data_IF_879823739789
#
_entry.id   IF_879823739789
#
_cell.length_a   1.000
_cell.length_b   1.000
_cell.length_c   1.000
_cell.angle_alpha   90.00
_cell.angle_beta   90.00
_cell.angle_gamma   90.00
#
_symmetry.space_group_name_H-M   'P 1'
#
loop_
_entity.id
_entity.type
_entity.pdbx_description
1 polymer ?
#
# COMPACT_ATOMS: atom_id res chain seq x y z
N UNK A 1 -13.79 2.08 2.29
CA UNK A 1 -12.39 2.39 2.01
C UNK A 1 -11.43 2.32 3.73
N UNK A 2 -10.38 1.87 4.09
CA UNK A 2 -9.69 1.94 5.52
C UNK A 2 -10.37 0.84 6.34
N UNK A 3 -10.47 -0.57 5.76
CA UNK A 3 -10.50 -1.92 6.26
C UNK A 3 -9.99 -2.91 5.23
N UNK A 4 -8.96 -3.36 5.89
CA UNK A 4 -8.81 -5.02 4.79
C UNK A 4 -8.94 -5.86 5.56
N UNK A 5 -8.90 -7.00 4.96
CA UNK A 5 -9.15 -8.28 5.32
C UNK A 5 -7.71 -9.35 4.35
N UNK A 6 -7.39 -10.45 4.81
CA UNK A 6 -6.47 -11.38 4.59
C UNK A 6 -6.98 -12.64 4.40
N UNK A 7 -6.60 -13.09 3.52
CA UNK A 7 -7.13 -14.18 3.03
C UNK A 7 -5.48 -15.79 3.13
N UNK A 8 -5.79 -16.67 2.47
CA UNK A 8 -4.92 -17.73 2.32
C UNK A 8 -4.52 -17.31 0.79
N UNK A 9 -3.05 -17.61 0.24
CA UNK A 9 -2.21 -17.24 -0.85
C UNK A 9 -2.85 -18.13 -1.77
N UNK A 10 -2.85 -19.02 -1.90
CA UNK A 10 -3.40 -20.23 -2.63
C UNK A 10 -2.00 -20.78 -3.20
N UNK A 11 -1.67 -20.77 -4.75
CA UNK A 11 -0.55 -21.30 -5.33
C UNK A 11 0.29 -20.49 -4.82
N UNK A 12 0.49 -18.50 -4.97
CA UNK A 12 1.41 -18.13 -4.61
C UNK A 12 2.69 -18.81 -3.26
N UNK A 13 3.88 -17.80 -4.00
CA UNK A 13 4.22 -17.71 -2.64
C UNK A 13 4.70 -17.26 -1.48
N UNK A 14 3.91 -16.50 -1.34
CA UNK A 14 3.39 -15.31 -0.28
C UNK A 14 2.50 -16.66 0.77
N UNK A 15 2.17 -15.88 2.30
CA UNK A 15 1.77 -16.86 2.76
C UNK A 15 -0.04 -16.04 3.05
N UNK A 16 -0.43 -14.87 2.56
CA UNK A 16 -1.52 -14.34 2.61
C UNK A 16 -1.41 -13.58 1.76
N UNK A 17 -2.70 -13.19 1.18
CA UNK A 17 -3.17 -12.05 0.55
C UNK A 17 -4.29 -11.22 1.09
N UNK A 18 -3.81 -9.72 1.46
CA UNK A 18 -4.35 -8.72 2.20
C UNK A 18 -4.99 -8.09 0.95
N UNK A 19 -6.47 -8.21 0.96
CA UNK A 19 -7.61 -7.43 0.19
C UNK A 19 -7.88 -5.92 1.02
N UNK A 20 -7.36 -4.88 0.11
CA UNK A 20 -7.42 -3.41 0.85
C UNK A 20 -8.06 -2.13 -0.03
N UNK A 21 -9.23 -2.33 -1.00
CA UNK A 21 -10.47 -1.56 -1.56
C UNK A 21 -9.94 0.28 -1.19
N UNK A 22 -9.26 0.54 -2.23
CA UNK A 22 -9.25 2.17 -2.73
C UNK A 22 -10.14 2.39 -2.52
N UNK A 23 -11.53 1.97 -3.41
CA UNK A 23 -12.28 2.51 -3.67
C UNK A 23 -13.50 2.07 -3.02
N UNK A 24 -15.07 3.01 -3.24
CA UNK A 24 -16.25 2.24 -2.68
C UNK A 24 -17.01 1.19 -3.75
N UNK A 25 -17.34 1.76 -4.50
CA UNK A 25 -17.35 1.17 -5.74
C UNK A 25 -16.46 0.36 -6.96
N UNK A 26 -16.61 -0.88 -7.92
CA UNK A 26 -16.03 -1.02 -8.47
C UNK A 26 -15.92 0.33 -9.75
N UNK A 27 -14.85 0.29 -10.05
CA UNK A 27 -14.57 1.05 -11.62
C UNK A 27 -14.56 2.57 -11.70
N UNK A 28 -14.49 2.96 -9.95
CA UNK A 28 -14.77 4.89 -9.68
C UNK A 28 -13.17 5.13 -9.69
N UNK A 29 -13.47 6.74 -9.81
CA UNK A 29 -11.89 7.63 -9.53
C UNK A 29 -11.99 7.28 -7.95
N UNK A 30 -10.82 7.16 -7.88
CA UNK A 30 -10.50 6.91 -5.75
C UNK A 30 -9.22 8.47 -5.52
N UNK A 31 -9.39 8.85 -4.58
CA UNK A 31 -8.41 10.01 -4.09
C UNK A 31 -6.39 9.20 -3.35
N UNK A 32 -5.83 10.44 -3.39
CA UNK A 32 -5.09 9.87 -2.31
C UNK A 32 -4.82 9.35 -0.96
N UNK A 33 -5.76 10.45 0.00
CA UNK A 33 -6.56 9.95 1.18
C UNK A 33 -6.77 8.48 1.12
N UNK A 34 -7.85 8.52 -0.31
CA UNK A 34 -8.39 7.01 -0.02
C UNK A 34 -7.60 6.09 -0.02
N UNK A 35 -6.26 6.38 -0.48
CA UNK A 35 -5.16 5.40 -0.88
C UNK A 35 -4.24 5.39 -0.13
N UNK A 36 -4.41 6.32 0.88
CA UNK A 36 -3.26 6.52 2.59
C UNK A 36 -4.07 5.48 3.14
N UNK A 37 -5.54 5.46 3.06
CA UNK A 37 -6.13 4.96 4.30
C UNK A 37 -6.22 3.10 3.82
N UNK A 38 -6.73 2.94 2.84
CA UNK A 38 -6.40 1.81 1.94
C UNK A 38 -4.81 1.13 2.51
N UNK A 39 -3.84 1.78 2.34
CA UNK A 39 -2.53 1.11 2.53
C UNK A 39 -2.50 0.82 4.10
N UNK A 40 -2.74 1.74 4.87
CA UNK A 40 -2.78 1.54 6.48
C UNK A 40 -3.43 0.86 6.84
N UNK A 41 -4.43 0.21 6.34
CA UNK A 41 -5.56 -0.58 6.93
C UNK A 41 -4.89 -1.97 6.12
N UNK A 42 -3.97 -2.17 5.25
CA UNK A 42 -3.63 -3.45 5.05
C UNK A 42 -2.18 -3.36 5.80
N UNK A 43 -1.52 -2.54 6.56
CA UNK A 43 -0.04 -2.12 7.33
C UNK A 43 -0.46 -3.00 8.76
N UNK A 44 -1.96 -1.95 9.39
CA UNK A 44 -2.33 -2.78 10.77
C UNK A 44 -3.06 -4.24 10.60
N UNK A 45 -3.33 -4.78 9.36
CA UNK A 45 -4.17 -6.18 9.11
C UNK A 45 -2.66 -7.14 9.10
N UNK A 46 -1.60 -6.44 8.43
CA UNK A 46 -0.30 -7.08 8.75
C UNK A 46 0.12 -7.07 10.20
N UNK A 47 0.11 -6.34 10.78
CA UNK A 47 0.80 -5.99 11.95
C UNK A 47 0.05 -7.28 12.95
N UNK A 48 -1.38 -6.79 13.03
CA UNK A 48 -2.28 -7.87 13.37
C UNK A 48 -1.84 -9.70 13.32
N UNK A 49 -1.20 -9.90 12.32
CA UNK A 49 -0.87 -11.15 11.80
C UNK A 49 0.52 -11.65 12.05
N UNK A 50 1.41 -10.67 12.71
CA UNK A 50 2.38 -10.71 12.84
C UNK A 50 3.45 -10.75 11.86
N UNK A 51 3.30 -10.62 10.85
CA UNK A 51 3.77 -10.39 9.12
C UNK A 51 5.74 -9.84 9.63
N UNK A 52 6.50 -10.21 8.60
CA UNK A 52 7.49 -9.38 8.73
C UNK A 52 7.62 -9.37 6.92
N UNK A 53 7.11 -9.42 6.26
CA UNK A 53 7.56 -8.53 4.93
C UNK A 53 5.97 -8.75 4.03
N UNK A 54 6.08 -7.48 3.49
CA UNK A 54 4.75 -7.34 2.57
C UNK A 54 5.41 -6.49 1.36
N UNK A 55 4.82 -6.72 0.22
CA UNK A 55 4.98 -5.53 -1.09
C UNK A 55 3.30 -5.14 -1.72
N UNK A 56 3.54 -4.22 -1.92
CA UNK A 56 2.60 -2.88 -2.64
C UNK A 56 2.22 -2.50 -3.62
N UNK A 57 1.24 -2.66 -4.50
CA UNK A 57 1.46 -2.54 -5.98
C UNK A 57 1.41 -1.24 -6.03
N UNK A 58 1.09 -0.60 -7.17
CA UNK A 58 0.62 1.28 -7.11
C UNK A 58 -0.94 1.09 -6.88
N UNK A 59 -0.90 1.40 -5.26
CA UNK A 59 -2.76 1.59 -4.94
C UNK A 59 -3.52 3.18 -5.42
N UNK A 60 -4.49 2.61 -6.60
CA UNK A 60 -5.34 3.63 -7.01
C UNK A 60 -4.94 4.07 -8.01
N UNK A 61 -3.31 3.92 -8.55
CA UNK A 61 -3.13 4.02 -10.14
C UNK A 61 -3.61 4.05 -10.92
N UNK A 62 -4.15 2.54 -10.95
CA UNK A 62 -5.19 2.58 -12.22
C UNK A 62 -6.59 2.53 -12.04
N UNK A 63 -7.36 1.97 -12.72
CA UNK A 63 -8.88 2.09 -12.65
C UNK A 63 -9.54 3.69 -11.65
N UNK A 64 -7.98 3.75 -10.41
CA UNK A 64 -8.52 4.96 -9.83
C UNK A 64 -8.34 6.23 -10.15
N UNK A 65 -6.93 6.26 -11.05
CA UNK A 65 -6.33 7.86 -12.19
C UNK A 65 -5.90 8.28 -11.24
N UNK A 66 -5.34 7.63 -9.75
CA UNK A 66 -4.77 8.86 -8.95
C UNK A 66 -3.17 8.83 -9.29
N UNK A 67 -2.72 9.95 -9.70
CA UNK A 67 -0.98 10.86 -9.92
C UNK A 67 -0.33 9.77 -9.51
N UNK A 68 1.07 9.08 -10.21
CA UNK A 68 1.55 8.56 -9.50
C UNK A 68 2.17 8.78 -8.60
N UNK A 69 2.63 10.28 -8.29
CA UNK A 69 3.42 11.03 -7.24
C UNK A 69 2.79 10.85 -6.05
N UNK A 70 1.11 11.57 -6.33
CA UNK A 70 0.52 11.77 -5.43
C UNK A 70 0.05 10.42 -4.49
N UNK A 71 -0.39 9.25 -5.40
CA UNK A 71 -0.37 7.94 -4.89
C UNK A 71 1.29 7.08 -3.94
N UNK A 72 1.87 7.47 -4.45
CA UNK A 72 3.54 7.17 -3.97
C UNK A 72 3.74 8.50 -2.59
N UNK A 73 2.85 9.13 -2.86
CA UNK A 73 3.13 9.87 -0.91
C UNK A 73 2.58 9.73 -0.02
N UNK A 74 1.18 8.68 -0.52
CA UNK A 74 -0.07 8.36 0.34
C UNK A 74 0.55 7.30 0.99
N UNK A 75 1.26 6.34 -0.25
CA UNK A 75 1.37 5.47 0.33
C UNK A 75 2.52 5.54 1.30
N UNK A 76 3.82 5.84 0.74
CA UNK A 76 5.07 6.27 2.02
C UNK A 76 4.52 6.87 3.14
N UNK A 77 4.05 7.82 3.31
CA UNK A 77 3.42 8.39 4.68
C UNK A 77 2.55 6.80 5.38
N UNK A 78 1.93 6.42 4.53
CA UNK A 78 1.08 5.43 5.81
C UNK A 78 2.31 4.28 5.91
N UNK A 79 3.25 4.04 5.49
CA UNK A 79 4.16 3.45 5.95
C UNK A 79 5.39 3.81 6.70
N UNK A 80 5.55 4.87 7.07
CA UNK A 80 6.34 6.20 7.33
C UNK A 80 5.45 6.01 8.86
N UNK A 81 4.62 6.36 9.15
CA UNK A 81 3.74 6.68 10.68
C UNK A 81 3.47 5.63 10.88
N UNK A 82 3.30 4.05 10.15
CA UNK A 82 3.12 2.92 10.58
C UNK A 82 4.26 1.83 11.37
N UNK A 83 5.29 2.47 10.79
CA UNK A 83 6.59 2.04 11.74
C UNK A 83 7.24 2.46 12.88
N UNK A 84 6.77 4.38 12.59
CA UNK A 84 6.66 5.21 13.88
C UNK A 84 6.39 4.85 14.95
N UNK A 85 4.63 4.02 15.01
CA UNK A 85 3.94 3.45 15.67
C UNK A 85 4.29 1.74 16.43
N UNK A 86 5.55 1.20 15.58
CA UNK A 86 5.92 0.16 15.95
C UNK A 86 5.24 -0.79 15.34
N UNK A 87 5.85 -1.60 13.97
CA UNK A 87 5.94 -2.62 13.53
C UNK A 87 6.05 -4.17 13.51
N UNK A 88 5.81 -5.16 12.90
CA UNK A 88 5.94 -6.17 12.65
C UNK A 88 6.83 -6.95 11.85
N UNK A 89 6.79 -5.98 10.68
CA UNK A 89 7.21 -5.66 9.33
C UNK A 89 8.77 -5.09 9.44
N UNK A 90 9.89 -6.51 9.08
CA UNK A 90 11.26 -5.98 8.42
C UNK A 90 11.40 -5.47 7.20
N UNK A 91 10.23 -5.32 6.46
CA UNK A 91 10.42 -5.14 5.07
C UNK A 91 9.55 -5.04 3.95
N UNK A 92 9.40 -3.96 3.66
CA UNK A 92 8.35 -2.94 2.41
C UNK A 92 8.43 -2.89 1.00
N UNK A 93 8.20 -3.71 0.32
CA UNK A 93 8.47 -3.94 -0.97
C UNK A 93 7.15 -3.00 -1.90
N UNK A 94 7.81 -1.82 -2.76
CA UNK A 94 6.76 -0.79 -2.90
C UNK A 94 7.16 -1.33 -4.31
N UNK A 95 6.24 -2.00 -5.03
CA UNK A 95 5.97 -2.48 -6.58
C UNK A 95 4.93 -1.80 -7.63
N UNK A 96 6.09 -0.72 -8.00
CA UNK A 96 5.45 -0.77 -9.85
C UNK A 96 5.79 -1.48 -10.95
N UNK A 97 4.70 -1.28 -11.82
CA UNK A 97 4.24 -1.97 -12.66
C UNK A 97 5.15 -1.31 -13.69
N UNK A 98 4.79 0.14 -13.36
CA UNK A 98 5.53 1.71 -14.98
C UNK A 98 6.79 2.07 -13.97
N UNK A 99 7.89 2.51 -14.67
CA UNK A 99 8.99 2.83 -14.64
C UNK A 99 8.59 4.20 -13.52
N UNK A 100 7.41 5.41 -14.37
CA UNK A 100 6.84 6.41 -13.62
C UNK A 100 6.62 6.15 -12.12
N UNK A 101 5.69 4.86 -12.16
CA UNK A 101 5.78 4.93 -10.60
C UNK A 101 6.68 4.50 -9.50
N UNK A 102 7.24 3.72 -10.04
CA UNK A 102 8.98 3.42 -9.70
C UNK A 102 9.41 4.67 -9.22
N UNK A 103 9.90 5.75 -9.73
CA UNK A 103 10.27 6.96 -9.88
C UNK A 103 9.94 7.85 -8.85
N UNK A 104 8.24 7.71 -8.64
CA UNK A 104 7.72 8.04 -7.91
C UNK A 104 7.72 8.11 -6.41
N UNK A 105 7.28 6.57 -6.44
CA UNK A 105 8.06 6.01 -5.12
C UNK A 105 10.06 6.49 -4.63
N UNK A 106 10.47 6.34 -5.27
CA UNK A 106 12.17 6.79 -5.23
C UNK A 106 12.28 8.03 -4.24
N UNK A 107 11.06 8.93 -5.10
CA UNK A 107 10.84 10.44 -5.05
C UNK A 107 10.41 10.45 -3.48
N UNK A 108 9.74 10.00 -3.14
CA UNK A 108 8.87 9.96 -2.14
C UNK A 108 9.72 9.24 -1.18
N UNK A 109 10.30 8.27 -1.11
CA UNK A 109 10.99 7.95 -0.15
C UNK A 109 12.10 8.82 0.51
N UNK A 110 12.60 9.10 -0.58
CA UNK A 110 13.89 10.81 -0.34
C UNK A 110 13.15 11.72 0.25
N UNK A 111 11.98 11.99 0.05
CA UNK A 111 11.77 13.17 1.02
C UNK A 111 11.44 12.42 2.59
N UNK A 112 11.93 11.72 2.77
CA UNK A 112 11.09 10.77 4.12
C UNK A 112 13.17 11.31 5.09
N UNK A 113 13.96 11.16 4.24
CA UNK A 113 15.31 11.68 5.02
C UNK A 113 15.89 12.70 4.74
#
# INVERSE_FOLDING_TARGET
>A
VGKAVATGAGKLKAKHVIHAPTMERPAMATSPSKVYQATKAALECAKALNISSIAFPGMGTGVGGVPFAEAAEAMVKAVKEHAEQGTSLKEVFLVGLEDGLVEAFKKALKKLG
#
